data_IF_380150765912
#
_entry.id   IF_380150765912
#
_cell.length_a   1.000
_cell.length_b   1.000
_cell.length_c   1.000
_cell.angle_alpha   90.00
_cell.angle_beta   90.00
_cell.angle_gamma   90.00
#
_symmetry.space_group_name_H-M   'P 1'
#
loop_
_entity.id
_entity.type
_entity.pdbx_description
1 polymer ?
#
# COMPACT_ATOMS: atom_id res chain seq x y z
N UNK A 1 15.65 -8.22 -0.76
CA UNK A 1 17.09 -8.87 -0.07
C UNK A 1 18.37 -8.32 -0.78
N UNK A 2 18.23 -7.99 -1.79
CA UNK A 2 19.49 -7.31 -2.93
C UNK A 2 19.72 -6.29 -2.29
N UNK A 3 19.05 -5.13 -1.65
CA UNK A 3 19.47 -4.01 -1.09
C UNK A 3 20.22 -4.49 0.29
N UNK A 4 19.81 -5.42 0.90
CA UNK A 4 20.55 -5.95 2.73
C UNK A 4 21.81 -6.29 2.22
N UNK A 5 22.19 -7.13 0.55
CA UNK A 5 23.03 -7.82 0.59
C UNK A 5 24.19 -6.14 0.26
N UNK A 6 23.70 -5.15 -0.79
CA UNK A 6 24.59 -4.59 -1.43
C UNK A 6 25.16 -3.66 0.13
N UNK A 7 24.66 -3.27 0.96
CA UNK A 7 24.40 -2.80 2.45
C UNK A 7 25.61 -3.55 3.61
N UNK A 8 26.01 -4.73 3.01
CA UNK A 8 26.54 -5.65 4.29
C UNK A 8 25.80 -5.98 5.31
N UNK A 9 24.60 -5.47 5.00
CA UNK A 9 23.83 -6.13 6.27
C UNK A 9 23.27 -7.32 6.30
N UNK A 10 23.22 -8.46 7.36
CA UNK A 10 23.01 -9.59 7.62
C UNK A 10 21.64 -9.90 8.34
N UNK A 11 20.55 -10.56 6.91
CA UNK A 11 19.16 -10.67 7.39
C UNK A 11 18.60 -11.03 8.52
N UNK A 12 19.43 -11.90 9.59
CA UNK A 12 19.69 -12.35 10.65
C UNK A 12 19.07 -11.52 11.18
N UNK A 13 19.80 -9.69 11.78
CA UNK A 13 19.89 -8.63 12.27
C UNK A 13 19.03 -7.67 11.80
N UNK A 14 18.40 -7.93 11.14
CA UNK A 14 17.44 -6.71 10.17
C UNK A 14 16.20 -6.56 11.22
N UNK A 15 15.57 -7.28 11.91
CA UNK A 15 14.47 -6.96 12.79
C UNK A 15 15.25 -6.38 13.84
N UNK A 16 16.07 -6.67 14.97
CA UNK A 16 16.56 -5.76 15.85
C UNK A 16 17.02 -4.57 15.53
N UNK A 17 17.45 -4.46 14.29
CA UNK A 17 18.32 -2.78 13.83
C UNK A 17 17.05 -2.04 13.24
N UNK A 18 15.84 -2.80 12.97
CA UNK A 18 14.73 -2.10 12.59
C UNK A 18 13.70 -1.72 14.08
N UNK A 19 13.76 -2.42 15.26
CA UNK A 19 13.16 -2.44 16.42
C UNK A 19 14.20 -1.25 16.91
N UNK A 20 16.06 -0.88 17.22
CA UNK A 20 15.88 0.01 17.48
C UNK A 20 16.39 1.11 16.98
N UNK A 21 16.34 1.13 15.27
CA UNK A 21 15.95 2.56 15.15
C UNK A 21 14.29 3.16 15.24
N UNK A 22 14.04 2.57 14.94
CA UNK A 22 12.66 2.87 15.64
C UNK A 22 12.45 3.62 16.94
N UNK A 23 13.06 2.98 17.84
CA UNK A 23 13.03 3.36 19.10
C UNK A 23 13.96 4.51 18.99
N UNK A 24 15.05 4.69 18.62
CA UNK A 24 16.04 6.23 18.56
C UNK A 24 15.05 6.69 17.86
N UNK A 25 14.15 7.05 16.33
CA UNK A 25 13.49 8.09 16.35
C UNK A 25 12.11 8.70 16.79
N UNK A 26 11.35 7.56 17.36
CA UNK A 26 10.44 8.05 18.62
C UNK A 26 10.74 8.88 19.90
N UNK A 27 12.17 8.23 20.27
CA UNK A 27 12.64 8.70 21.14
C UNK A 27 13.12 10.11 20.72
N UNK A 28 13.83 10.26 19.50
CA UNK A 28 14.23 11.90 19.10
C UNK A 28 12.73 12.74 18.62
N UNK A 29 11.74 12.25 18.49
CA UNK A 29 10.61 12.66 18.13
C UNK A 29 10.28 13.24 19.50
N UNK A 30 10.39 12.71 20.87
CA UNK A 30 9.65 12.99 22.17
C UNK A 30 10.49 13.83 22.83
N UNK A 31 11.69 14.05 22.25
CA UNK A 31 12.79 14.69 23.14
C UNK A 31 12.69 16.26 23.00
N UNK A 32 12.70 16.65 24.51
CA UNK A 32 12.82 18.21 24.44
C UNK A 32 14.86 18.57 24.36
N UNK A 33 15.58 17.92 24.94
CA UNK A 33 16.70 18.50 25.41
C UNK A 33 17.48 17.43 24.19
N UNK A 34 19.07 17.60 24.01
CA UNK A 34 19.26 16.52 22.87
C UNK A 34 20.11 15.58 24.48
N UNK A 35 20.17 14.45 23.73
CA UNK A 35 20.31 13.23 24.28
C UNK A 35 21.80 12.18 23.80
N UNK A 36 22.13 11.28 24.13
CA UNK A 36 23.01 10.08 23.89
C UNK A 36 21.99 8.67 23.87
N UNK A 37 22.15 8.45 22.03
CA UNK A 37 21.50 7.44 22.49
C UNK A 37 22.90 6.10 21.97
N UNK A 38 22.89 4.58 22.86
CA UNK A 38 23.94 3.45 23.25
C UNK A 38 23.49 2.50 22.73
N UNK A 39 22.66 1.96 21.47
CA UNK A 39 21.98 0.94 20.97
C UNK A 39 23.24 -0.47 20.88
N UNK A 40 23.20 -1.08 20.31
CA UNK A 40 23.58 -2.49 20.15
C UNK A 40 24.36 -1.99 18.87
N UNK A 41 23.64 -1.57 17.91
CA UNK A 41 23.85 -1.45 16.49
C UNK A 41 24.23 -0.12 16.02
N UNK A 42 23.70 1.43 16.78
CA UNK A 42 23.21 2.71 16.68
C UNK A 42 24.13 3.05 17.63
N UNK A 43 25.20 3.95 17.84
CA UNK A 43 25.93 4.54 19.08
C UNK A 43 25.88 6.31 18.51
N UNK A 44 25.53 7.17 19.33
CA UNK A 44 25.00 8.40 19.17
C UNK A 44 25.19 9.09 20.61
N UNK A 45 26.39 9.79 20.40
CA UNK A 45 27.04 11.14 21.38
C UNK A 45 26.40 11.79 21.60
N UNK A 46 25.10 12.32 20.30
CA UNK A 46 24.46 13.93 20.60
C UNK A 46 23.29 13.47 19.32
N UNK A 47 21.94 13.29 20.17
CA UNK A 47 21.12 13.48 19.33
C UNK A 47 19.93 14.54 19.67
N UNK A 48 19.92 15.97 18.55
CA UNK A 48 18.99 16.30 18.56
C UNK A 48 18.21 17.03 17.22
N UNK A 49 16.89 16.41 17.12
CA UNK A 49 16.20 16.89 16.27
C UNK A 49 15.82 18.11 15.72
N UNK A 50 15.78 18.80 14.54
CA UNK A 50 15.58 19.97 14.33
C UNK A 50 14.59 20.13 12.63
N UNK A 51 13.75 20.02 12.58
CA UNK A 51 12.70 20.81 13.31
C UNK A 51 11.56 19.44 13.72
N UNK A 52 11.14 19.99 15.30
CA UNK A 52 10.58 18.90 15.52
C UNK A 52 8.92 18.88 15.28
N UNK A 53 8.61 17.85 15.02
CA UNK A 53 7.22 16.96 14.93
C UNK A 53 6.32 18.11 15.05
N UNK A 54 5.06 18.52 14.38
CA UNK A 54 4.08 19.79 15.07
C UNK A 54 3.00 18.24 15.62
N UNK A 55 2.83 17.51 14.92
CA UNK A 55 2.03 16.57 15.75
C UNK A 55 2.31 15.94 17.24
N UNK A 56 1.88 15.68 18.51
CA UNK A 56 2.26 15.34 19.26
C UNK A 56 2.61 13.77 19.08
N UNK A 57 1.92 13.37 18.15
CA UNK A 57 2.35 11.67 17.65
C UNK A 57 2.17 11.62 16.43
N UNK A 58 2.80 11.68 15.82
CA UNK A 58 2.61 11.28 14.01
C UNK A 58 2.35 10.18 13.78
N UNK A 59 1.89 9.98 13.37
CA UNK A 59 0.84 8.56 12.27
C UNK A 59 2.00 7.84 11.96
N UNK A 60 2.80 6.60 12.49
CA UNK A 60 3.63 5.87 12.09
C UNK A 60 2.77 4.41 11.03
N UNK A 61 3.27 4.55 9.34
CA UNK A 61 2.80 3.50 8.55
C UNK A 61 4.13 2.70 8.39
N UNK A 62 4.08 1.49 8.82
CA UNK A 62 4.66 -0.32 8.68
C UNK A 62 4.55 -0.32 7.50
N UNK A 63 5.29 -0.40 6.08
CA UNK A 63 4.94 -1.22 4.91
C UNK A 63 5.33 -2.59 5.10
N UNK A 64 4.62 -3.73 4.60
CA UNK A 64 4.91 -5.28 5.14
C UNK A 64 4.37 -6.43 3.78
N UNK A 65 4.52 -7.19 3.30
CA UNK A 65 4.06 -8.45 2.74
C UNK A 65 3.48 -9.46 3.32
N UNK A 66 2.97 -9.35 4.41
CA UNK A 66 2.51 -10.51 4.87
C UNK A 66 3.22 -11.23 6.46
N UNK A 67 3.97 -10.27 7.03
CA UNK A 67 4.99 -11.21 7.78
C UNK A 67 3.76 -10.68 9.25
N UNK A 68 3.40 -11.92 9.86
CA UNK A 68 3.04 -12.00 11.25
C UNK A 68 3.67 -11.20 12.43
N UNK A 69 4.90 -11.19 12.58
CA UNK A 69 5.09 -9.71 13.08
C UNK A 69 5.29 -8.37 13.27
N UNK A 70 5.37 -8.44 11.69
CA UNK A 70 4.82 -6.90 11.30
C UNK A 70 3.71 -6.31 11.50
N UNK A 71 2.63 -7.42 11.88
CA UNK A 71 1.28 -6.85 11.69
C UNK A 71 0.92 -7.11 13.31
N UNK A 72 1.80 -7.67 14.15
CA UNK A 72 1.57 -7.67 15.79
C UNK A 72 2.33 -6.46 15.84
N UNK A 73 3.48 -5.82 15.61
CA UNK A 73 3.92 -4.80 16.12
C UNK A 73 3.24 -3.17 14.95
N UNK A 74 2.26 -3.62 13.86
CA UNK A 74 0.86 -2.24 13.77
C UNK A 74 0.10 -2.51 14.14
N UNK A 75 -0.05 -3.49 15.23
CA UNK A 75 -1.71 -3.64 16.29
C UNK A 75 -1.13 -3.18 17.55
N UNK A 76 -0.06 -3.27 18.21
CA UNK A 76 0.02 -3.67 19.30
C UNK A 76 0.26 -1.59 19.52
N UNK A 77 0.94 -1.11 18.82
CA UNK A 77 1.48 -0.09 18.76
C UNK A 77 0.57 0.86 17.84
N UNK A 78 -0.59 0.65 17.24
CA UNK A 78 -1.32 1.62 16.82
C UNK A 78 -1.21 2.19 15.06
N UNK A 79 0.00 1.32 14.87
CA UNK A 79 0.49 2.04 13.48
C UNK A 79 0.03 1.73 12.53
N UNK A 80 -0.27 2.61 11.32
CA UNK A 80 -1.03 1.65 10.45
C UNK A 80 -0.31 0.87 9.52
N UNK A 81 -0.92 -0.08 8.89
CA UNK A 81 -0.46 -1.50 8.10
C UNK A 81 -0.71 -1.17 6.88
N UNK A 82 0.79 -0.87 6.07
CA UNK A 82 0.60 -1.07 4.13
C UNK A 82 1.05 -2.13 3.83
N UNK A 83 -0.13 -2.94 3.46
CA UNK A 83 0.19 -4.07 2.70
C UNK A 83 0.65 -3.73 1.11
N UNK A 84 2.02 -4.08 0.86
CA UNK A 84 2.26 -3.95 -0.29
C UNK A 84 2.47 -5.27 -1.22
N UNK A 85 1.58 -5.30 -2.11
CA UNK A 85 0.93 -5.73 -3.37
C UNK A 85 1.40 -5.56 -4.53
N UNK A 86 2.23 -5.89 -5.49
CA UNK A 86 2.43 -6.10 -6.64
C UNK A 86 1.86 -6.99 -7.42
N UNK A 87 1.57 -8.10 -6.67
CA UNK A 87 0.75 -8.83 -7.34
C UNK A 87 -0.56 -8.71 -7.42
N UNK A 88 -1.05 -8.13 -6.78
CA UNK A 88 -2.45 -7.52 -7.40
C UNK A 88 -3.22 -7.86 -6.66
N UNK A 89 -4.88 -7.59 -6.49
CA UNK A 89 -5.96 -7.67 -5.76
C UNK A 89 -6.28 -9.42 -5.27
N UNK A 90 -5.91 -10.42 -5.84
CA UNK A 90 -6.22 -11.65 -6.15
C UNK A 90 -5.28 -12.14 -5.70
N UNK A 91 -4.15 -12.28 -5.88
CA UNK A 91 -2.93 -12.64 -5.01
C UNK A 91 -3.04 -12.11 -3.55
N UNK A 92 -2.92 -10.92 -2.99
CA UNK A 92 -3.11 -10.21 -2.25
C UNK A 92 -4.37 -10.53 -0.75
N UNK A 93 -5.26 -10.43 -1.42
CA UNK A 93 -6.89 -11.06 -0.73
C UNK A 93 -6.75 -12.38 0.46
N UNK A 94 -6.12 -13.12 -0.27
CA UNK A 94 -5.54 -14.16 1.24
C UNK A 94 -4.98 -13.20 2.30
N UNK A 95 -4.15 -12.67 1.94
CA UNK A 95 -2.86 -11.96 3.49
C UNK A 95 -3.80 -11.52 4.00
N UNK A 96 -4.93 -10.16 3.32
CA UNK A 96 -5.35 -9.23 3.61
C UNK A 96 -6.35 -9.90 5.22
N UNK A 97 -6.77 -10.94 4.06
CA UNK A 97 -8.08 -11.59 5.45
C UNK A 97 -7.77 -11.99 6.64
N UNK A 98 -6.74 -12.80 6.20
CA UNK A 98 -4.85 -13.10 7.53
C UNK A 98 -5.14 -11.95 8.30
N UNK A 99 -4.25 -11.06 7.68
CA UNK A 99 -4.37 -9.82 9.35
C UNK A 99 -5.62 -9.31 9.78
N UNK A 100 -6.94 -9.45 8.69
CA UNK A 100 -8.25 -9.29 9.38
C UNK A 100 -8.11 -10.66 10.76
N UNK A 101 -8.26 -11.32 10.43
CA UNK A 101 -8.07 -12.86 11.04
C UNK A 101 -7.41 -12.64 12.72
N UNK A 102 -6.16 -12.50 12.46
CA UNK A 102 -5.00 -12.39 13.32
C UNK A 102 -5.02 -10.89 14.20
N UNK A 103 -5.83 -9.97 13.61
CA UNK A 103 -6.49 -8.56 14.62
C UNK A 103 -7.74 -9.65 15.75
N UNK A 104 -8.36 -10.06 15.07
CA UNK A 104 -9.88 -10.57 15.60
C UNK A 104 -9.42 -11.69 16.40
N UNK A 105 -8.52 -12.55 16.76
CA UNK A 105 -8.00 -13.83 17.42
C UNK A 105 -7.33 -13.31 18.37
N UNK A 106 -6.63 -12.08 18.08
CA UNK A 106 -5.47 -11.26 19.29
C UNK A 106 -6.13 -10.31 20.44
N UNK A 107 -7.65 -10.16 19.55
CA UNK A 107 -8.81 -9.19 20.54
C UNK A 107 -7.69 -7.43 20.17
N UNK A 108 -7.68 -7.35 19.04
CA UNK A 108 -7.06 -5.97 18.55
C UNK A 108 -8.76 -5.35 17.64
N UNK A 109 -9.06 -3.98 18.22
CA UNK A 109 -10.21 -3.55 17.57
C UNK A 109 -9.36 -2.71 16.15
N UNK A 110 -9.05 -3.11 15.52
CA UNK A 110 -8.54 -2.91 13.93
C UNK A 110 -9.82 -2.25 13.55
N UNK A 111 -9.64 -0.98 12.64
CA UNK A 111 -10.84 -0.78 11.60
C UNK A 111 -10.13 -0.43 10.39
N UNK A 112 -10.85 -0.49 9.34
CA UNK A 112 -10.11 -0.10 7.35
C UNK A 112 -9.26 1.21 7.85
N UNK A 113 -9.50 2.26 8.54
CA UNK A 113 -8.18 3.46 8.07
C UNK A 113 -6.98 2.91 8.64
N UNK A 114 -6.77 1.36 9.73
CA UNK A 114 -5.20 1.14 10.51
C UNK A 114 -5.11 0.08 9.20
N UNK A 115 -5.38 0.12 7.75
CA UNK A 115 -4.93 -1.01 6.76
C UNK A 115 -5.04 -0.05 5.14
N UNK A 116 -3.75 0.06 5.03
CA UNK A 116 -3.70 0.45 3.99
C UNK A 116 -3.16 -0.50 2.78
N UNK A 117 -3.38 -0.54 1.27
CA UNK A 117 -3.41 -0.98 0.43
C UNK A 117 -2.85 -0.72 -1.02
N UNK A 118 -1.67 -1.28 -1.32
CA UNK A 118 -1.03 -0.75 -2.89
C UNK A 118 -1.67 -0.77 -4.20
N UNK A 119 -2.08 -0.36 -4.62
CA UNK A 119 -2.36 -0.45 -6.22
C UNK A 119 -1.98 0.10 -6.87
N UNK A 120 -1.60 -0.23 -8.19
CA UNK A 120 -1.29 -0.10 -9.01
C UNK A 120 -2.70 0.97 -10.22
N UNK A 121 -2.61 1.94 -11.15
CA UNK A 121 -3.29 2.59 -11.47
C UNK A 121 -3.01 3.61 -12.58
N UNK A 122 -3.93 2.80 -13.64
CA UNK A 122 -3.62 3.68 -15.00
C UNK A 122 -5.38 4.11 -15.50
N UNK A 123 -5.46 4.98 -15.07
CA UNK A 123 -6.76 6.42 -15.58
C UNK A 123 -6.49 7.01 -16.15
N UNK A 124 -7.36 6.90 -17.77
CA UNK A 124 -7.53 8.40 -18.62
C UNK A 124 -8.43 8.30 -19.28
N UNK A 125 -8.83 9.40 -19.62
CA UNK A 125 -10.42 9.84 -20.39
C UNK A 125 -11.32 8.16 -20.44
N UNK A 126 -10.47 7.57 -21.58
CA UNK A 126 -11.17 6.48 -22.22
C UNK A 126 -10.66 5.04 -21.76
N UNK A 127 -11.51 4.21 -21.85
CA UNK A 127 -11.13 2.86 -22.25
C UNK A 127 -9.46 2.06 -22.85
N UNK A 128 -9.67 2.98 -24.04
CA UNK A 128 -8.64 3.09 -25.08
C UNK A 128 -7.66 3.92 -24.76
N UNK A 129 -7.94 5.13 -24.70
CA UNK A 129 -6.74 6.24 -24.41
C UNK A 129 -6.14 4.96 -23.55
N UNK A 130 -6.36 4.39 -22.12
CA UNK A 130 -5.88 4.05 -21.16
C UNK A 130 -4.79 2.89 -21.23
N UNK A 131 -5.19 1.79 -22.81
CA UNK A 131 -4.53 1.00 -22.98
C UNK A 131 -3.29 1.48 -23.70
N UNK A 132 -4.07 2.25 -24.94
CA UNK A 132 -3.35 3.07 -25.62
C UNK A 132 -1.89 3.53 -25.03
N UNK A 133 -2.13 4.57 -23.50
CA UNK A 133 -0.80 5.57 -22.66
C UNK A 133 -0.35 4.19 -21.95
N UNK A 134 -0.57 3.22 -21.43
CA UNK A 134 -0.23 2.68 -20.40
C UNK A 134 0.44 0.94 -20.11
N UNK A 135 0.02 0.39 -21.17
CA UNK A 135 0.34 -0.96 -21.57
C UNK A 135 1.69 -1.51 -21.50
N UNK A 136 2.97 -0.38 -22.29
CA UNK A 136 3.98 -1.00 -22.62
C UNK A 136 4.18 -0.97 -21.33
N UNK A 137 4.42 0.42 -20.55
CA UNK A 137 4.68 1.16 -19.43
C UNK A 137 3.92 0.05 -18.01
N UNK A 138 3.19 -0.89 -18.26
CA UNK A 138 2.54 -1.75 -17.44
C UNK A 138 3.32 -3.50 -17.46
N UNK A 139 3.81 -3.67 -18.58
CA UNK A 139 4.44 -4.81 -19.37
C UNK A 139 6.07 -4.54 -18.83
N UNK A 140 6.72 -3.03 -18.91
CA UNK A 140 7.89 -2.70 -18.69
C UNK A 140 7.82 -3.02 -17.06
N UNK A 141 6.98 -2.12 -16.14
CA UNK A 141 7.35 -2.66 -14.83
C UNK A 141 7.25 -4.00 -14.37
N UNK A 142 6.45 -4.85 -14.80
CA UNK A 142 6.37 -5.87 -14.37
C UNK A 142 7.14 -6.77 -14.57
N UNK A 143 8.32 -6.85 -15.83
CA UNK A 143 9.23 -7.40 -16.34
C UNK A 143 10.46 -7.02 -15.86
N UNK A 144 10.72 -6.16 -15.40
CA UNK A 144 11.81 -5.34 -15.09
C UNK A 144 11.76 -5.45 -13.46
N UNK A 145 10.77 -5.71 -12.84
CA UNK A 145 10.59 -5.37 -10.73
C UNK A 145 10.97 -6.46 -10.28
N UNK A 146 11.03 -7.99 -10.51
CA UNK A 146 11.63 -9.01 -10.73
C UNK A 146 13.02 -9.43 -10.23
N UNK A 147 13.36 -9.77 -9.04
CA UNK A 147 14.91 -9.78 -8.56
C UNK A 147 15.05 -11.20 -8.94
N UNK A 148 16.39 -11.32 -9.34
CA UNK A 148 16.47 -12.58 -8.98
C UNK A 148 16.00 -13.85 -7.84
N UNK A 149 15.62 -14.86 -8.27
CA UNK A 149 15.20 -15.71 -7.18
C UNK A 149 15.80 -15.67 -6.00
N UNK A 150 17.23 -16.47 -6.09
CA UNK A 150 18.34 -16.59 -5.53
C UNK A 150 18.60 -14.97 -4.55
N UNK A 151 17.69 -14.22 -4.69
CA UNK A 151 18.11 -13.12 -3.47
C UNK A 151 16.34 -12.56 -3.10
N UNK A 152 15.52 -12.90 -3.60
CA UNK A 152 14.10 -12.80 -3.21
C UNK A 152 13.80 -13.08 -1.43
N UNK A 153 14.71 -13.93 -1.12
CA UNK A 153 14.34 -14.60 0.23
C UNK A 153 15.76 -15.43 0.78
N UNK A 154 16.71 -14.48 1.56
CA UNK A 154 18.13 -15.23 1.81
C UNK A 154 17.91 -15.75 3.12
N UNK A 155 18.66 -16.47 3.46
CA UNK A 155 18.51 -17.31 4.99
C UNK A 155 18.57 -16.54 5.95
N UNK A 156 17.03 -16.28 7.29
CA UNK A 156 16.97 -15.69 7.72
C UNK A 156 16.17 -14.59 8.03
N UNK A 157 16.03 -14.40 6.70
CA UNK A 157 15.00 -13.02 6.81
C UNK A 157 13.19 -13.36 6.91
N UNK A 158 13.11 -14.61 6.85
CA UNK A 158 12.11 -14.22 7.58
C UNK A 158 11.77 -15.34 8.59
N UNK A 159 10.81 -14.98 9.66
CA UNK A 159 10.69 -16.10 11.00
C UNK A 159 10.47 -17.51 10.46
N UNK A 160 10.05 -18.80 11.31
CA UNK A 160 9.25 -20.21 10.84
C UNK A 160 8.11 -19.93 10.86
N UNK A 161 7.51 -19.06 11.77
CA UNK A 161 6.41 -18.35 12.03
C UNK A 161 5.63 -18.08 10.67
N UNK A 162 6.32 -16.88 10.10
CA UNK A 162 5.92 -16.35 8.74
C UNK A 162 6.04 -16.90 7.79
N UNK A 163 7.04 -18.19 7.83
CA UNK A 163 7.22 -19.07 6.59
C UNK A 163 5.98 -19.69 6.39
N UNK A 164 5.86 -20.54 7.65
CA UNK A 164 4.68 -21.31 8.05
C UNK A 164 2.81 -20.42 7.32
N UNK A 165 2.96 -19.36 8.12
CA UNK A 165 1.57 -18.19 7.49
C UNK A 165 1.72 -18.21 5.70
N UNK A 166 2.85 -18.40 5.39
CA UNK A 166 3.02 -17.77 4.02
C UNK A 166 2.43 -18.88 3.19
N UNK A 167 3.14 -20.45 3.95
CA UNK A 167 2.78 -21.40 3.18
C UNK A 167 1.14 -21.85 3.20
N UNK A 168 0.65 -21.56 3.71
CA UNK A 168 -1.17 -21.35 3.93
C UNK A 168 -1.70 -20.39 3.33
N UNK A 169 -1.28 -19.75 2.88
CA UNK A 169 -1.40 -18.60 2.51
C UNK A 169 -1.40 -18.67 0.62
N UNK A 170 -0.34 -19.32 0.25
CA UNK A 170 0.38 -19.85 -1.21
C UNK A 170 -0.63 -20.56 -1.18
N UNK A 171 -1.27 -21.32 -1.21
CA UNK A 171 -2.56 -22.48 -1.56
C UNK A 171 -3.48 -21.35 -1.79
N UNK A 172 -4.15 -20.99 -0.83
CA UNK A 172 -5.33 -19.75 -1.66
C UNK A 172 -5.24 -18.74 -2.41
N UNK A 173 -3.73 -18.04 -2.25
CA UNK A 173 -3.49 -17.33 -3.40
C UNK A 173 -3.28 -18.17 -4.92
N UNK A 174 -3.13 -19.45 -5.09
CA UNK A 174 -3.02 -20.21 -6.22
C UNK A 174 -4.31 -20.50 -6.92
N UNK A 175 -5.20 -20.61 -5.66
CA UNK A 175 -6.33 -20.78 -6.38
C UNK A 175 -7.31 -19.34 -7.07
N UNK A 176 -7.11 -18.25 -6.37
CA UNK A 176 -6.93 -16.92 -7.05
C UNK A 176 -6.69 -16.30 -8.21
N UNK A 177 -5.36 -16.80 -8.46
CA UNK A 177 -4.25 -16.49 -9.63
C UNK A 177 -2.98 -17.75 -9.58
N UNK A 178 -3.35 -17.95 -10.42
CA UNK A 178 -3.22 -19.57 -11.20
C UNK A 178 -1.59 -19.06 -11.39
N UNK A 179 -0.09 -20.27 -11.03
CA UNK A 179 1.36 -19.64 -10.90
C UNK A 179 1.48 -19.34 -12.09
N UNK A 180 0.69 -20.27 -13.93
CA UNK A 180 1.02 -19.86 -15.04
C UNK A 180 0.58 -18.21 -15.31
N UNK A 181 -0.78 -17.47 -14.67
CA UNK A 181 -0.92 -16.30 -15.00
C UNK A 181 0.11 -15.58 -14.57
N UNK A 182 0.66 -15.76 -13.15
CA UNK A 182 1.33 -14.73 -12.43
C UNK A 182 2.76 -15.00 -13.27
N UNK A 183 3.21 -16.13 -14.18
CA UNK A 183 4.22 -16.16 -14.58
C UNK A 183 4.55 -15.18 -15.93
N UNK A 184 3.11 -15.01 -16.41
CA UNK A 184 3.00 -14.19 -17.61
C UNK A 184 2.85 -12.88 -17.34
N UNK A 185 2.50 -12.77 -15.90
CA UNK A 185 2.37 -11.58 -15.29
C UNK A 185 3.80 -11.08 -15.25
N UNK A 186 4.60 -11.61 -14.33
CA UNK A 186 6.08 -11.24 -14.52
C UNK A 186 7.34 -10.99 -15.77
N UNK A 187 6.49 -12.15 -16.69
CA UNK A 187 7.39 -12.13 -17.71
C UNK A 187 6.76 -10.60 -19.20
N UNK A 188 6.16 -9.84 -18.34
CA UNK A 188 5.82 -8.62 -19.23
C UNK A 188 4.89 -9.55 -20.95
N UNK A 189 4.26 -10.71 -20.51
CA UNK A 189 3.59 -11.53 -21.85
C UNK A 189 2.06 -11.12 -21.26
N UNK A 190 1.59 -11.38 -20.79
CA UNK A 190 0.04 -10.97 -20.21
C UNK A 190 -0.53 -9.54 -21.44
N UNK A 191 -1.83 -9.27 -21.46
CA UNK A 191 -2.23 -8.55 -22.41
C UNK A 191 -2.64 -7.62 -21.09
N UNK A 192 -2.83 -6.37 -21.73
CA UNK A 192 -3.22 -5.25 -20.58
C UNK A 192 -4.78 -5.19 -19.81
N UNK A 193 -6.04 -5.87 -20.59
CA UNK A 193 -6.63 -6.39 -19.80
C UNK A 193 -6.79 -7.62 -18.81
N UNK A 194 -5.60 -8.29 -19.23
CA UNK A 194 -5.54 -9.29 -18.35
C UNK A 194 -4.83 -8.75 -17.01
N UNK A 195 -3.94 -7.99 -17.39
CA UNK A 195 -3.55 -7.48 -16.03
C UNK A 195 -4.37 -6.91 -15.42
N UNK A 196 -5.16 -6.09 -15.76
CA UNK A 196 -6.52 -5.10 -14.95
C UNK A 196 -7.42 -6.39 -14.35
N UNK A 197 -7.92 -7.44 -15.70
CA UNK A 197 -8.75 -8.62 -14.62
C UNK A 197 -8.11 -9.41 -13.92
N UNK A 198 -6.82 -9.70 -13.74
CA UNK A 198 -6.43 -10.35 -12.47
C UNK A 198 -6.17 -9.26 -11.48
N UNK A 199 -6.33 -7.75 -11.21
CA UNK A 199 -6.28 -7.11 -10.29
C UNK A 199 -4.91 -6.77 -10.44
N UNK A 200 -3.97 -7.34 -11.15
CA UNK A 200 -2.68 -6.72 -11.08
C UNK A 200 -2.68 -5.05 -11.31
N UNK A 201 -3.29 -4.33 -12.09
CA UNK A 201 -3.52 -3.01 -12.50
C UNK A 201 -5.39 -3.04 -11.91
N UNK A 202 -5.56 -1.16 -11.75
CA UNK A 202 -6.76 -0.78 -12.03
C UNK A 202 -6.81 0.05 -13.17
N UNK A 203 -7.34 -0.08 -14.30
CA UNK A 203 -7.49 0.81 -15.32
C UNK A 203 -8.85 0.98 -16.07
N UNK A 204 -8.83 2.27 -17.02
CA UNK A 204 -9.67 2.38 -17.89
C UNK A 204 -10.11 3.94 -17.37
N UNK A 205 -11.43 4.12 -17.63
CA UNK A 205 -12.05 5.50 -17.58
C UNK A 205 -12.38 5.89 -16.27
N UNK A 206 -12.18 6.90 -15.83
CA UNK A 206 -12.56 7.51 -14.51
C UNK A 206 -13.48 7.13 -13.68
N UNK A 207 -14.75 6.36 -14.29
CA UNK A 207 -15.67 5.55 -13.91
C UNK A 207 -15.60 4.73 -13.47
N UNK A 208 -15.20 3.79 -14.74
CA UNK A 208 -14.55 2.38 -14.52
C UNK A 208 -13.11 2.03 -13.40
N UNK A 209 -12.68 2.96 -13.39
CA UNK A 209 -11.49 3.17 -11.91
C UNK A 209 -12.07 3.56 -10.46
N UNK A 210 -12.93 4.15 -10.59
CA UNK A 210 -13.84 4.33 -9.58
C UNK A 210 -14.40 3.21 -8.76
N UNK A 211 -15.27 2.65 -9.73
CA UNK A 211 -16.06 1.56 -9.30
C UNK A 211 -15.02 0.34 -9.20
N UNK A 212 -14.41 0.15 -9.97
CA UNK A 212 -12.71 -1.01 -9.80
C UNK A 212 -12.17 -0.64 -8.00
N UNK A 213 -12.16 0.51 -8.11
CA UNK A 213 -11.40 0.93 -6.49
C UNK A 213 -12.20 1.04 -5.37
N UNK A 214 -13.63 0.62 -5.59
CA UNK A 214 -14.46 0.99 -4.27
C UNK A 214 -15.24 -0.67 -3.98
N UNK A 215 -15.00 -1.90 -5.24
CA UNK A 215 -15.16 -3.03 -5.27
C UNK A 215 -13.54 -3.43 -4.41
N UNK A 216 -12.25 -3.18 -4.96
CA UNK A 216 -11.64 -3.21 -3.85
C UNK A 216 -11.28 -3.08 -2.42
N UNK A 217 -11.93 -2.12 -2.29
CA UNK A 217 -11.73 -1.30 -1.30
C UNK A 217 -12.84 -2.00 -0.32
N UNK A 218 -13.76 -2.07 -0.76
CA UNK A 218 -14.76 -3.18 0.11
C UNK A 218 -14.42 -4.89 0.32
N UNK A 219 -14.29 -5.00 -0.27
CA UNK A 219 -13.39 -6.75 -1.00
C UNK A 219 -12.11 -6.80 0.55
N UNK A 220 -11.37 -6.01 0.40
CA UNK A 220 -9.96 -5.97 1.04
C UNK A 220 -10.71 -4.98 2.75
N UNK A 221 -11.93 -4.44 2.67
CA UNK A 221 -12.00 -4.09 4.18
C UNK A 221 -10.78 -2.90 4.54
N UNK A 222 -9.91 -2.32 3.64
CA UNK A 222 -8.94 -1.39 3.68
C UNK A 222 -9.80 0.34 3.61
N UNK A 223 -8.87 1.21 4.44
CA UNK A 223 -9.52 2.53 4.65
C UNK A 223 -8.15 3.58 3.73
N UNK A 224 -7.11 2.79 3.80
CA UNK A 224 -6.17 3.86 2.90
C UNK A 224 -6.12 3.18 1.91
N UNK A 225 -5.75 3.86 0.53
CA UNK A 225 -5.28 3.45 -0.47
C UNK A 225 -3.70 4.19 -0.81
N UNK A 226 -2.91 3.38 -1.20
CA UNK A 226 -1.61 3.74 -1.89
C UNK A 226 -1.65 3.52 -3.50
N UNK A 227 -1.87 4.84 -3.75
CA UNK A 227 -2.07 4.92 -5.41
C UNK A 227 -0.74 5.65 -6.06
N UNK A 228 -0.33 4.48 -6.73
CA UNK A 228 0.59 4.13 -7.50
C UNK A 228 0.38 4.22 -9.29
N UNK A 229 0.26 5.87 -9.78
CA UNK A 229 -0.02 6.69 -10.71
C UNK A 229 1.37 6.82 -11.39
N UNK A 230 2.34 6.58 -11.15
CA UNK A 230 3.45 6.42 -11.74
C UNK A 230 4.61 5.01 -11.70
N UNK A 231 4.61 4.40 -13.06
CA UNK A 231 5.41 3.07 -13.06
C UNK A 231 6.33 2.83 -14.47
N UNK A 232 7.02 2.12 -14.29
CA UNK A 232 7.41 1.81 -15.32
C UNK A 232 8.66 2.98 -15.95
N UNK A 233 8.63 3.37 -17.43
CA UNK A 233 8.78 4.24 -18.11
C UNK A 233 8.01 5.21 -18.70
N UNK A 234 7.09 5.18 -17.88
CA UNK A 234 5.96 6.43 -18.22
C UNK A 234 5.90 7.71 -18.35
N UNK A 235 6.24 8.49 -19.77
CA UNK A 235 6.13 9.61 -19.23
C UNK A 235 5.14 10.44 -18.42
N UNK A 236 5.91 11.98 -18.27
CA UNK A 236 5.71 12.40 -17.23
C UNK A 236 4.31 13.51 -17.60
N UNK A 237 3.99 13.26 -18.60
CA UNK A 237 2.51 14.04 -19.16
C UNK A 237 1.26 13.18 -19.06
N UNK A 238 1.70 11.98 -19.14
CA UNK A 238 0.52 10.55 -19.18
C UNK A 238 0.81 10.50 -17.34
N UNK A 239 1.74 10.80 -16.16
CA UNK A 239 1.45 10.37 -15.54
C UNK A 239 0.90 11.48 -14.46
N UNK A 240 0.88 12.76 -15.12
CA UNK A 240 0.15 13.90 -14.84
C UNK A 240 -1.41 13.95 -15.03
N UNK A 241 -1.38 13.57 -16.40
CA UNK A 241 -2.70 13.47 -16.55
C UNK A 241 -3.26 12.19 -15.45
N UNK A 242 -3.01 10.86 -15.45
CA UNK A 242 -3.24 10.26 -14.42
C UNK A 242 -3.73 10.85 -13.12
N UNK A 243 -2.55 11.76 -12.08
CA UNK A 243 -2.44 12.12 -11.02
C UNK A 243 -3.76 13.06 -11.48
N UNK A 244 -4.11 13.75 -11.94
CA UNK A 244 -5.19 14.89 -12.30
C UNK A 244 -6.60 14.13 -12.33
N UNK A 245 -6.76 13.42 -12.89
CA UNK A 245 -8.15 12.24 -13.27
C UNK A 245 -8.01 11.70 -11.74
N UNK A 246 -7.35 10.77 -11.00
CA UNK A 246 -7.49 10.34 -9.88
C UNK A 246 -8.60 11.51 -8.26
N UNK A 247 -7.20 12.75 -8.99
CA UNK A 247 -7.75 13.34 -7.76
C UNK A 247 -9.30 14.20 -7.88
N UNK A 248 -9.10 14.69 -9.49
CA UNK A 248 -10.69 15.48 -9.21
C UNK A 248 -11.74 14.59 -10.06
N UNK A 249 -11.59 13.17 -10.79
CA UNK A 249 -12.67 12.44 -10.89
C UNK A 249 -12.57 11.27 -10.49
N UNK A 250 -11.94 10.73 -9.77
CA UNK A 250 -12.03 9.33 -8.75
C UNK A 250 -12.27 9.74 -7.15
N UNK A 251 -11.20 10.20 -6.99
CA UNK A 251 -10.97 10.39 -5.62
C UNK A 251 -12.26 11.12 -4.62
N UNK A 252 -12.61 12.14 -4.95
CA UNK A 252 -13.70 12.66 -4.67
C UNK A 252 -15.21 11.63 -4.35
N UNK A 253 -15.34 11.12 -4.88
CA UNK A 253 -16.44 9.70 -5.03
C UNK A 253 -16.29 8.77 -3.98
N UNK A 254 -14.77 8.54 -3.96
CA UNK A 254 -14.37 7.81 -2.42
C UNK A 254 -14.44 7.92 -0.80
N UNK A 255 -14.28 9.29 -1.55
CA UNK A 255 -14.67 9.62 0.18
C UNK A 255 -15.73 9.48 1.03
N UNK A 256 -15.44 8.99 2.45
CA UNK A 256 -16.92 8.00 3.15
C UNK A 256 -17.03 6.80 2.81
N UNK A 257 -16.25 6.85 1.92
CA UNK A 257 -16.81 5.15 2.36
C UNK A 257 -16.06 4.71 3.51
N UNK A 258 -16.13 3.84 4.74
CA UNK A 258 -15.59 3.45 6.10
C UNK A 258 -15.94 5.05 7.11
N UNK A 259 -16.81 6.04 6.80
CA UNK A 259 -17.56 7.18 7.29
C UNK A 259 -18.13 6.84 9.15
N UNK A 260 -18.33 5.19 9.27
CA UNK A 260 -18.81 4.94 10.36
C UNK A 260 -17.75 4.86 11.47
N UNK A 261 -16.46 4.68 10.84
CA UNK A 261 -15.61 4.59 11.55
C UNK A 261 -14.49 5.36 11.73
N UNK A 262 -13.94 5.87 13.19
CA UNK A 262 -12.99 6.92 13.32
C UNK A 262 -11.60 7.03 12.47
N UNK A 263 -11.08 7.36 11.71
CA UNK A 263 -9.91 7.61 10.79
C UNK A 263 -9.11 8.56 11.89
N UNK A 264 -8.18 7.69 12.54
CA UNK A 264 -6.94 8.35 13.53
C UNK A 264 -5.36 8.63 12.97
N UNK A 265 -5.27 7.93 11.71
CA UNK A 265 -4.29 7.55 11.02
C UNK A 265 -3.44 8.65 10.39
N UNK A 266 -5.09 9.28 10.16
CA UNK A 266 -5.05 10.80 8.90
C UNK A 266 -4.78 11.98 9.53
N UNK A 267 -3.43 12.50 9.55
CA UNK A 267 -3.64 13.89 10.22
C UNK A 267 -4.81 15.10 10.53
N UNK A 268 -5.25 15.29 11.39
CA UNK A 268 -6.52 16.24 11.31
C UNK A 268 -6.76 17.33 10.73
N UNK A 269 -5.76 18.20 10.11
CA UNK A 269 -6.16 19.22 8.68
C UNK A 269 -6.58 18.34 7.76
N UNK A 270 -5.82 17.18 7.18
CA UNK A 270 -6.12 16.96 6.45
C UNK A 270 -7.61 16.15 6.14
N UNK A 271 -7.94 15.79 7.29
CA UNK A 271 -9.31 15.23 7.67
C UNK A 271 -10.03 16.14 7.61
N UNK A 272 -9.62 17.65 7.72
CA UNK A 272 -10.94 18.77 7.91
C UNK A 272 -11.03 19.08 6.49
N UNK A 273 -9.84 18.95 5.60
CA UNK A 273 -9.67 19.04 4.50
C UNK A 273 -10.59 18.55 3.70
N UNK A 274 -10.71 16.62 3.61
CA UNK A 274 -11.85 15.62 2.84
C UNK A 274 -12.73 16.31 3.41
N UNK A 275 -13.54 16.28 4.52
CA UNK A 275 -14.65 16.84 5.16
C UNK A 275 -15.20 17.99 4.66
N UNK A 276 -14.28 18.78 4.16
CA UNK A 276 -14.85 19.93 3.57
C UNK A 276 -15.27 20.00 2.17
N UNK A 277 -14.54 19.24 1.43
CA UNK A 277 -14.72 18.85 -0.31
C UNK A 277 -15.53 18.10 -0.34
N UNK A 278 -15.72 17.50 0.74
CA UNK A 278 -17.06 16.04 0.39
C UNK A 278 -18.78 16.77 0.95
N UNK A 279 -18.45 17.84 1.42
CA UNK A 279 -19.52 18.62 1.82
C UNK A 279 -20.06 19.50 0.98
N UNK A 280 -18.99 20.13 -0.25
CA UNK A 280 -18.65 20.57 -1.31
C UNK A 280 -19.39 19.76 -2.35
N UNK A 281 -18.76 18.84 -2.67
CA UNK A 281 -19.49 17.43 -3.62
C UNK A 281 -20.08 17.20 -3.47
N UNK A 282 -21.41 16.80 -2.11
CA UNK A 282 -23.02 16.71 -2.00
C UNK A 282 -23.76 18.34 -1.99
N UNK A 283 -22.96 19.04 -2.19
CA UNK A 283 -24.05 20.73 -2.15
C UNK A 283 -24.07 20.68 -3.83
N UNK A 284 -23.32 20.08 -4.58
CA UNK A 284 -23.61 19.89 -6.34
C UNK A 284 -24.63 19.32 -6.82
N UNK A 285 -25.63 19.91 -7.40
CA UNK A 285 -26.78 19.55 -7.65
C UNK A 285 -26.20 17.96 -8.98
N UNK A 286 -26.34 16.58 -8.46
CA UNK A 286 -25.94 15.93 -9.33
C UNK A 286 -26.80 15.91 -10.75
N UNK A 287 -25.94 16.03 -12.20
CA UNK A 287 -26.37 16.50 -13.14
C UNK A 287 -26.36 14.87 -13.47
N UNK A 288 -28.07 14.56 -13.03
CA UNK A 288 -28.43 13.26 -14.07
C UNK A 288 -27.72 13.37 -15.71
N UNK A 289 -26.93 12.50 -16.19
CA UNK A 289 -27.09 12.42 -17.39
C UNK A 289 -28.46 11.59 -18.41
N UNK A 290 -28.82 12.94 -18.60
CA UNK A 290 -29.99 12.93 -19.72
C UNK A 290 -29.78 11.67 -20.26
N UNK A 291 -30.86 11.03 -20.03
CA UNK A 291 -31.19 9.69 -21.37
C UNK A 291 -31.42 10.30 -22.47
N UNK A 292 -30.78 10.37 -23.39
CA UNK A 292 -31.27 10.59 -24.76
C UNK A 292 -31.91 9.18 -25.85
N UNK A 293 -32.75 9.93 -25.60
CA UNK A 293 -33.79 9.03 -26.44
C UNK A 293 -33.67 8.65 -28.28
#
# INVERSE_FOLDING_TARGET
MDTLYCYGVSPTELRERFHEARELVQKAWAAEEPFAFNGKYTKLRYVNLWPRPVQKRPPIWVPGSGSVETWDLALKNDYCYGQLSFSGLHSAKPLVDAWWAYAEENGYQANPYQLAFTQLICCAETDAEAEAKYSDAVKYFYRNRSVHPGFETGPGFRTQKSVQAMAKFAAETNKNLPPEEKARANSGEMDFWDYDKHGFIIAGSPERVRQRIEEMVKQLRVGQLIACLHMGDLDEETAAMNTHLMATRVQPHLRGLWSEFEDRWTPPAVRAAHAAALAETAAQPRKLAGARA
#
